data_IF_507518034076
#
_entry.id   IF_507518034076
#
_cell.length_a   1.000
_cell.length_b   1.000
_cell.length_c   1.000
_cell.angle_alpha   90.00
_cell.angle_beta   90.00
_cell.angle_gamma   90.00
#
_symmetry.space_group_name_H-M   'P 1'
#
loop_
_entity.id
_entity.type
_entity.pdbx_description
1 polymer ?
#
# COMPACT_ATOMS: atom_id res chain seq x y z
N UNK A 1 -15.26 -6.69 -12.53
CA UNK A 1 -14.14 -7.87 -12.48
C UNK A 1 -14.94 -8.91 -11.90
N UNK A 2 -14.44 -10.22 -11.93
CA UNK A 2 -14.67 -11.60 -10.93
C UNK A 2 -13.64 -11.35 -9.50
N UNK A 3 -14.37 -12.14 -8.75
CA UNK A 3 -13.60 -11.95 -7.47
C UNK A 3 -12.58 -12.89 -7.16
N UNK A 4 -12.84 -14.28 -8.30
CA UNK A 4 -11.84 -15.18 -8.50
C UNK A 4 -10.14 -14.44 -9.23
N UNK A 5 -10.59 -13.28 -10.15
CA UNK A 5 -9.63 -12.78 -10.76
C UNK A 5 -8.99 -11.80 -9.96
N UNK A 6 -9.46 -11.24 -8.76
CA UNK A 6 -8.62 -10.19 -8.10
C UNK A 6 -7.87 -11.01 -6.88
N UNK A 7 -8.36 -12.21 -6.56
CA UNK A 7 -7.44 -13.22 -5.65
C UNK A 7 -6.48 -13.32 -6.58
N UNK A 8 -6.26 -13.69 -7.57
CA UNK A 8 -5.16 -14.12 -8.44
C UNK A 8 -4.55 -13.12 -8.80
N UNK A 9 -4.96 -12.30 -9.25
CA UNK A 9 -3.68 -10.67 -9.10
C UNK A 9 -3.31 -10.19 -7.84
N UNK A 10 -3.68 -10.82 -6.72
CA UNK A 10 -3.08 -10.59 -5.50
C UNK A 10 -2.40 -11.04 -5.33
N UNK A 11 -2.29 -12.50 -5.30
CA UNK A 11 -1.72 -13.96 -5.33
C UNK A 11 -0.16 -13.37 -6.25
N UNK A 12 -0.30 -13.28 -7.34
CA UNK A 12 0.87 -13.30 -8.24
C UNK A 12 1.61 -12.03 -7.74
N UNK A 13 0.91 -10.94 -7.11
CA UNK A 13 1.53 -9.56 -6.40
C UNK A 13 2.23 -10.61 -5.23
N UNK A 14 1.75 -11.01 -4.59
CA UNK A 14 2.48 -11.87 -3.02
C UNK A 14 3.70 -11.97 -4.12
N UNK A 15 3.91 -13.48 -4.96
CA UNK A 15 4.94 -14.01 -5.50
C UNK A 15 5.74 -13.18 -6.14
N UNK A 16 5.46 -12.37 -7.34
CA UNK A 16 6.55 -11.64 -7.70
C UNK A 16 7.43 -10.64 -6.78
N UNK A 17 6.59 -9.71 -5.78
CA UNK A 17 7.30 -8.86 -4.58
C UNK A 17 8.14 -9.85 -3.45
N UNK A 18 7.13 -10.35 -2.63
CA UNK A 18 6.90 -11.16 -1.40
C UNK A 18 8.18 -12.32 -1.34
N UNK A 19 7.74 -12.93 -2.51
CA UNK A 19 8.20 -14.65 -2.68
C UNK A 19 9.76 -14.40 -3.70
N UNK A 20 10.07 -13.54 -4.69
CA UNK A 20 10.31 -13.67 -6.16
C UNK A 20 11.25 -12.28 -5.49
N UNK A 21 10.87 -11.38 -5.41
CA UNK A 21 11.61 -10.14 -4.92
C UNK A 21 12.12 -9.89 -3.63
N UNK A 22 11.89 -10.38 -2.36
CA UNK A 22 12.45 -10.15 -1.38
C UNK A 22 12.99 -11.54 -0.53
N UNK A 23 12.50 -13.12 -0.96
CA UNK A 23 13.23 -14.04 -0.40
C UNK A 23 14.33 -14.87 -1.61
N UNK A 24 14.03 -14.38 -2.92
CA UNK A 24 14.99 -15.17 -3.68
C UNK A 24 15.74 -14.28 -4.22
N UNK A 25 15.80 -12.61 -4.46
CA UNK A 25 16.79 -11.95 -5.22
C UNK A 25 17.13 -10.91 -3.83
N UNK A 26 16.47 -10.57 -3.01
CA UNK A 26 16.76 -9.92 -2.01
C UNK A 26 18.06 -10.19 -1.50
N UNK A 27 18.22 -11.42 -0.81
CA UNK A 27 19.79 -11.64 -0.28
C UNK A 27 20.74 -11.78 -1.76
N UNK A 28 20.68 -12.13 -2.54
CA UNK A 28 21.38 -12.23 -3.84
C UNK A 28 21.97 -10.90 -3.87
N UNK A 29 21.40 -9.55 -3.34
CA UNK A 29 21.88 -8.17 -3.89
C UNK A 29 22.12 -7.81 -2.25
N UNK A 30 21.52 -7.73 -0.98
CA UNK A 30 21.94 -7.37 0.06
C UNK A 30 22.39 -8.42 0.89
N UNK A 31 23.67 -9.27 0.04
CA UNK A 31 24.08 -10.25 1.06
C UNK A 31 25.16 -9.36 1.75
N UNK A 32 26.14 -8.32 1.31
CA UNK A 32 27.12 -7.32 1.88
C UNK A 32 26.35 -6.50 3.19
N UNK A 33 25.20 -6.00 3.04
CA UNK A 33 24.58 -5.03 3.89
C UNK A 33 24.90 -4.94 5.45
N UNK A 34 25.41 -4.31 6.12
CA UNK A 34 25.27 -4.64 7.43
C UNK A 34 24.24 -4.07 8.22
N UNK A 35 23.23 -3.12 6.96
CA UNK A 35 22.03 -2.82 7.76
C UNK A 35 20.95 -3.42 6.32
N UNK A 36 20.26 -4.76 6.62
CA UNK A 36 19.48 -5.12 5.28
C UNK A 36 18.08 -4.32 4.87
N UNK A 37 17.81 -2.74 5.72
CA UNK A 37 17.19 -1.88 5.16
C UNK A 37 17.80 -0.70 4.75
N UNK A 38 18.38 -0.21 4.97
CA UNK A 38 20.00 0.39 3.73
C UNK A 38 20.12 -0.55 2.60
N UNK A 39 20.03 -0.47 1.53
CA UNK A 39 20.06 -1.12 0.40
C UNK A 39 21.16 -0.63 -0.39
N UNK A 40 22.03 -1.16 -0.86
CA UNK A 40 22.61 -0.77 -2.11
C UNK A 40 21.97 -0.06 -3.28
N UNK A 41 22.72 1.28 -3.71
CA UNK A 41 21.99 1.85 -5.01
C UNK A 41 21.82 0.46 -6.02
N UNK A 42 22.87 -0.12 -6.47
CA UNK A 42 22.69 -0.46 -7.61
C UNK A 42 21.25 -2.27 -6.94
N UNK A 43 21.34 -2.31 -5.89
CA UNK A 43 20.77 -3.79 -5.27
C UNK A 43 19.26 -3.06 -5.29
N UNK A 44 19.19 -1.97 -4.89
CA UNK A 44 17.72 -0.84 -4.43
C UNK A 44 17.34 -0.79 -5.79
N UNK A 45 17.92 -0.57 -7.09
CA UNK A 45 17.59 -0.10 -8.28
C UNK A 45 16.98 -1.18 -9.17
N UNK A 46 17.26 -2.42 -8.52
CA UNK A 46 17.23 -3.74 -9.02
C UNK A 46 15.99 -3.70 -8.66
N UNK A 47 15.68 -4.01 -7.44
CA UNK A 47 14.60 -4.31 -6.29
C UNK A 47 13.21 -3.79 -7.28
N UNK A 48 13.76 -2.03 -7.23
CA UNK A 48 12.50 -1.31 -7.71
C UNK A 48 12.33 -1.60 -9.13
N UNK A 49 13.00 -1.95 -10.09
CA UNK A 49 12.64 -2.28 -11.26
C UNK A 49 12.31 -3.64 -11.45
N UNK A 50 11.98 -4.19 -10.83
CA UNK A 50 11.75 -5.59 -10.54
C UNK A 50 9.99 -5.48 -10.25
N UNK A 51 9.92 -4.45 -9.17
CA UNK A 51 8.37 -4.26 -8.26
C UNK A 51 7.65 -3.14 -9.84
N UNK A 52 8.49 -2.28 -10.24
CA UNK A 52 7.73 -1.83 -10.69
C UNK A 52 7.50 -1.87 -12.45
N UNK A 53 8.84 -2.64 -12.92
CA UNK A 53 7.90 -3.28 -14.21
C UNK A 53 7.33 -4.72 -14.05
N UNK A 54 7.49 -5.44 -13.22
CA UNK A 54 6.51 -6.85 -12.90
C UNK A 54 5.22 -6.29 -12.18
N UNK A 55 5.10 -5.56 -11.27
CA UNK A 55 4.05 -5.02 -10.53
C UNK A 55 3.24 -4.54 -11.25
N UNK A 56 3.12 -2.84 -12.08
CA UNK A 56 2.78 -2.17 -13.04
C UNK A 56 2.23 -2.89 -13.56
N UNK A 57 3.09 -3.83 -15.35
CA UNK A 57 2.92 -4.48 -15.70
C UNK A 57 1.61 -5.23 -15.02
N UNK A 58 1.75 -6.30 -14.32
CA UNK A 58 0.33 -7.23 -14.00
C UNK A 58 -0.72 -6.19 -13.29
N UNK A 59 -0.42 -4.95 -12.99
CA UNK A 59 -2.10 -3.98 -12.67
C UNK A 59 -2.06 -3.58 -14.19
N UNK A 60 -1.42 -3.17 -15.08
CA UNK A 60 -2.02 -2.87 -16.42
C UNK A 60 -2.59 -4.30 -16.96
N UNK A 61 -2.18 -5.22 -17.13
CA UNK A 61 -2.55 -5.99 -18.10
C UNK A 61 -3.33 -7.12 -17.27
N UNK A 62 -3.79 -7.53 -15.93
CA UNK A 62 -4.31 -8.06 -15.43
C UNK A 62 -5.91 -6.75 -14.80
N UNK A 63 -5.72 -5.78 -14.90
CA UNK A 63 -6.61 -4.84 -14.42
C UNK A 63 -7.40 -3.71 -15.27
N UNK A 64 -6.53 -3.76 -16.35
CA UNK A 64 -6.79 -2.60 -17.54
C UNK A 64 -7.08 -3.63 -18.88
N UNK A 65 -5.93 -3.90 -19.60
CA UNK A 65 -5.89 -4.54 -20.88
C UNK A 65 -6.71 -5.51 -21.08
N UNK A 66 -6.73 -6.66 -20.41
CA UNK A 66 -7.63 -7.88 -20.34
C UNK A 66 -9.07 -7.92 -20.04
N UNK A 67 -9.45 -6.70 -18.92
CA UNK A 67 -10.99 -6.64 -19.07
C UNK A 67 -11.34 -5.80 -20.14
N UNK A 68 -10.52 -5.48 -20.88
CA UNK A 68 -10.68 -3.99 -21.71
C UNK A 68 -11.38 -2.75 -20.97
N UNK A 69 -11.01 -2.68 -20.30
CA UNK A 69 -11.48 -1.16 -19.06
C UNK A 69 -10.20 -0.41 -19.28
N UNK A 70 -10.67 1.12 -18.90
CA UNK A 70 -9.59 2.46 -19.07
C UNK A 70 -9.03 2.53 -17.69
N UNK A 71 -8.19 2.99 -17.31
CA UNK A 71 -7.86 3.79 -16.14
C UNK A 71 -8.77 4.32 -14.54
N UNK A 72 -9.56 5.31 -16.01
CA UNK A 72 -10.89 5.63 -15.46
C UNK A 72 -11.93 4.98 -14.52
N UNK A 73 -12.20 4.16 -15.33
CA UNK A 73 -12.93 2.75 -15.00
C UNK A 73 -12.45 1.53 -13.81
N UNK A 74 -11.07 1.75 -13.89
CA UNK A 74 -10.12 0.93 -12.57
C UNK A 74 -10.81 1.85 -11.48
N UNK A 75 -10.85 3.38 -11.79
CA UNK A 75 -11.16 4.19 -10.43
C UNK A 75 -10.04 5.30 -10.22
N UNK A 76 -8.82 5.90 -11.26
CA UNK A 76 -8.16 6.74 -11.24
C UNK A 76 -8.62 7.67 -12.14
N UNK A 77 -9.07 8.74 -11.46
CA UNK A 77 -10.10 9.65 -12.14
C UNK A 77 -9.39 10.72 -11.29
N UNK A 78 -9.38 12.19 -11.77
CA UNK A 78 -8.55 13.08 -11.15
C UNK A 78 -10.29 14.12 -12.03
N UNK A 79 -10.78 13.81 -11.70
CA UNK A 79 -12.17 15.10 -11.94
C UNK A 79 -12.75 15.92 -10.83
N UNK A 80 -12.37 15.75 -9.79
CA UNK A 80 -12.73 16.53 -8.52
C UNK A 80 -11.13 16.60 -7.16
N UNK A 81 -10.44 17.12 -7.84
CA UNK A 81 -8.72 17.43 -7.34
C UNK A 81 -8.75 18.06 -6.03
N UNK A 82 -9.41 19.04 -5.88
CA UNK A 82 -9.43 19.90 -4.57
C UNK A 82 -9.78 19.03 -3.34
N UNK A 83 -11.43 17.82 -3.94
CA UNK A 83 -12.01 17.27 -3.01
C UNK A 83 -10.70 15.66 -2.94
N UNK A 84 -10.54 15.48 -3.56
CA UNK A 84 -9.62 13.89 -3.82
C UNK A 84 -8.54 14.07 -2.39
N UNK A 85 -7.78 15.13 -2.95
CA UNK A 85 -6.76 15.87 -2.26
C UNK A 85 -7.29 16.02 -0.61
N UNK A 86 -7.87 16.68 -0.33
CA UNK A 86 -8.45 17.19 0.98
C UNK A 86 -8.44 15.58 1.39
N UNK A 87 -9.70 14.72 0.66
CA UNK A 87 -9.97 12.97 1.67
C UNK A 87 -8.62 12.46 1.53
N UNK A 88 -7.87 12.35 0.97
CA UNK A 88 -6.51 11.72 0.80
C UNK A 88 -5.67 12.19 1.68
N UNK A 89 -5.53 13.43 2.42
CA UNK A 89 -4.76 13.96 3.61
C UNK A 89 -5.42 13.81 4.54
N UNK A 90 -6.65 13.71 4.75
CA UNK A 90 -7.51 13.80 6.08
C UNK A 90 -7.07 12.05 6.41
N UNK A 91 -7.48 11.53 5.79
CA UNK A 91 -6.99 9.96 5.51
C UNK A 91 -5.98 9.82 5.73
N UNK A 92 -4.73 9.96 5.19
CA UNK A 92 -3.43 10.07 5.41
C UNK A 92 -3.24 10.45 7.18
N UNK A 93 -3.75 11.57 7.43
CA UNK A 93 -4.28 11.76 9.45
C UNK A 93 -4.46 10.55 10.04
N UNK A 94 -5.38 10.33 9.51
CA UNK A 94 -6.25 9.23 10.42
C UNK A 94 -5.64 7.92 10.59
N UNK A 95 -4.74 7.39 9.35
CA UNK A 95 -3.54 6.15 9.56
C UNK A 95 -2.63 6.71 9.93
N UNK A 96 -2.06 7.81 10.09
CA UNK A 96 -0.57 8.45 10.74
C UNK A 96 -1.52 8.07 12.41
N UNK A 97 -2.15 8.80 12.93
CA UNK A 97 -2.90 8.66 14.08
C UNK A 97 -3.05 7.10 15.21
N UNK A 98 -3.63 6.40 14.01
CA UNK A 98 -4.22 4.85 14.01
C UNK A 98 -2.72 4.60 14.76
N UNK A 99 -1.76 4.61 13.52
CA UNK A 99 -0.63 3.75 14.30
C UNK A 99 0.23 4.21 15.30
N UNK A 100 0.06 5.76 15.66
CA UNK A 100 0.73 6.17 16.72
C UNK A 100 -0.04 5.70 17.98
N UNK A 101 -1.64 5.31 18.17
CA UNK A 101 -2.12 5.22 19.15
C UNK A 101 -1.62 3.57 18.96
N UNK A 102 -1.71 2.78 18.22
CA UNK A 102 -0.73 1.46 18.42
C UNK A 102 0.44 1.02 19.03
N UNK A 103 1.18 2.08 18.53
CA UNK A 103 2.94 2.04 19.19
C UNK A 103 2.62 2.87 20.58
N UNK A 104 1.83 3.25 20.81
CA UNK A 104 1.80 4.07 22.21
C UNK A 104 0.88 2.76 23.28
N UNK A 105 0.35 2.28 22.50
CA UNK A 105 -0.52 0.84 23.44
C UNK A 105 0.58 -0.34 23.24
N UNK A 106 1.78 -0.42 22.59
CA UNK A 106 2.72 -1.17 22.83
C UNK A 106 3.63 -0.74 24.11
N UNK A 107 3.42 0.15 24.17
CA UNK A 107 4.59 1.02 25.76
C UNK A 107 5.42 1.63 25.02
N UNK A 108 5.27 2.01 23.70
CA UNK A 108 6.41 3.32 23.15
C UNK A 108 6.41 4.44 23.70
N UNK A 109 6.98 5.09 24.23
CA UNK A 109 6.73 6.74 24.71
C UNK A 109 6.87 7.40 23.75
N UNK A 110 6.06 8.24 23.88
CA UNK A 110 5.89 9.75 23.08
C UNK A 110 7.27 10.09 22.33
N UNK A 111 8.57 10.41 22.96
CA UNK A 111 9.73 10.80 22.67
C UNK A 111 10.45 9.99 21.85
N UNK A 112 9.68 8.10 22.27
CA UNK A 112 10.70 7.19 20.96
C UNK A 112 10.06 7.50 19.70
N UNK A 113 8.92 7.68 19.64
CA UNK A 113 8.16 8.10 18.39
C UNK A 113 8.60 9.07 17.50
N UNK A 114 8.41 9.89 18.86
CA UNK A 114 9.50 11.40 17.94
C UNK A 114 10.53 11.11 17.41
N UNK A 115 11.20 10.64 17.62
CA UNK A 115 12.52 10.04 17.25
C UNK A 115 12.77 9.35 16.17
N UNK A 116 11.51 7.87 16.37
CA UNK A 116 11.84 7.43 15.24
C UNK A 116 11.11 8.15 13.95
N UNK A 117 10.36 9.15 14.08
CA UNK A 117 9.65 9.68 12.90
C UNK A 117 10.83 10.71 12.43
N UNK A 118 11.21 11.63 13.35
CA UNK A 118 12.55 12.69 13.03
C UNK A 118 13.93 11.68 12.51
N UNK A 119 14.68 10.59 12.39
CA UNK A 119 15.43 9.90 12.24
C UNK A 119 15.87 9.98 10.76
N UNK A 120 14.61 9.06 9.82
CA UNK A 120 14.98 9.96 8.51
C UNK A 120 15.58 11.07 7.76
N UNK A 121 16.64 10.68 7.14
CA UNK A 121 17.37 11.76 6.46
C UNK A 121 16.22 12.60 5.47
N UNK A 122 16.12 13.88 5.22
CA UNK A 122 15.82 14.31 3.80
C UNK A 122 15.79 13.44 2.39
N UNK A 123 16.69 12.71 2.26
CA UNK A 123 17.10 12.02 1.13
C UNK A 123 16.39 10.26 1.40
N UNK A 124 16.46 9.55 2.59
CA UNK A 124 15.06 8.80 3.08
C UNK A 124 14.02 8.97 2.41
N UNK A 125 13.72 10.14 2.99
CA UNK A 125 12.24 11.06 3.05
C UNK A 125 11.28 10.84 1.35
N UNK A 126 12.43 11.20 0.45
CA UNK A 126 12.62 11.57 -1.04
C UNK A 126 12.43 9.91 -1.50
N UNK A 127 12.86 8.54 -0.90
CA UNK A 127 13.00 7.63 -1.35
C UNK A 127 11.64 6.88 -0.89
N UNK A 128 11.02 7.21 0.19
CA UNK A 128 9.79 6.48 0.50
C UNK A 128 8.95 6.82 0.05
N UNK A 129 8.95 8.41 -0.15
CA UNK A 129 7.82 8.61 -0.99
C UNK A 129 7.82 8.34 -1.84
N UNK A 130 8.80 7.61 -2.98
CA UNK A 130 8.73 6.70 -4.48
C UNK A 130 8.67 5.76 -4.16
N UNK A 131 8.95 5.04 -3.14
CA UNK A 131 8.38 3.71 -2.66
C UNK A 131 7.18 3.55 -2.75
N UNK A 132 6.68 4.59 -1.51
CA UNK A 132 5.04 4.99 -1.24
C UNK A 132 3.65 5.24 -2.40
N UNK A 133 4.85 6.04 -3.42
CA UNK A 133 3.75 6.28 -4.47
C UNK A 133 3.27 5.47 -5.58
N UNK A 134 4.47 4.60 -5.79
CA UNK A 134 4.18 3.25 -6.41
C UNK A 134 3.60 2.37 -5.39
N UNK A 135 3.92 2.16 -4.15
CA UNK A 135 3.21 0.73 -3.73
C UNK A 135 1.53 1.48 -3.79
N UNK A 136 1.09 2.75 -3.03
CA UNK A 136 -0.03 2.81 -3.65
C UNK A 136 -1.22 2.77 -4.80
N UNK A 137 -0.04 3.30 -6.11
CA UNK A 137 -0.67 3.01 -7.14
C UNK A 137 -0.62 1.24 -7.42
N UNK A 138 0.04 0.15 -7.07
CA UNK A 138 -0.23 -1.02 -6.95
C UNK A 138 -1.32 -1.48 -6.08
N UNK A 139 -0.94 -1.08 -4.83
CA UNK A 139 -2.19 -1.62 -3.81
C UNK A 139 -2.93 -1.43 -4.26
N UNK A 140 -3.70 0.44 -4.37
CA UNK A 140 -4.68 0.72 -4.38
C UNK A 140 -5.92 -0.16 -5.94
N UNK A 141 -5.02 -0.06 -6.88
CA UNK A 141 -5.24 -0.47 -8.21
C UNK A 141 -6.26 -2.20 -7.78
N UNK A 142 -5.21 -2.96 -6.89
CA UNK A 142 -5.62 -4.40 -6.84
C UNK A 142 -6.68 -4.44 -5.67
N UNK A 143 -6.75 -3.81 -4.44
CA UNK A 143 -7.54 -3.54 -3.32
C UNK A 143 -8.64 -2.75 -3.77
N UNK A 144 -8.25 -1.78 -3.50
CA UNK A 144 -9.84 -0.68 -4.03
C UNK A 144 -10.10 -0.46 -5.24
N UNK A 145 -9.31 -0.67 -6.30
CA UNK A 145 -9.95 -0.94 -7.84
C UNK A 145 -10.61 -2.05 -8.13
N UNK A 146 -10.20 -3.32 -7.90
CA UNK A 146 -10.33 -4.78 -8.42
C UNK A 146 -11.05 -5.48 -7.08
N UNK A 147 -10.59 -5.67 -5.95
CA UNK A 147 -11.12 -6.57 -4.80
C UNK A 147 -12.38 -5.79 -4.37
N UNK A 148 -12.47 -4.97 -3.59
CA UNK A 148 -13.88 -3.94 -3.48
C UNK A 148 -14.86 -4.12 -4.12
N UNK A 149 -14.17 -3.81 -5.48
CA UNK A 149 -15.15 -3.65 -6.41
C UNK A 149 -15.95 -4.71 -6.82
N UNK A 150 -14.80 -6.12 -7.00
CA UNK A 150 -15.42 -7.37 -6.95
C UNK A 150 -16.48 -7.98 -5.45
N UNK A 151 -15.97 -7.71 -4.06
CA UNK A 151 -16.86 -7.86 -3.33
C UNK A 151 -18.02 -7.29 -2.82
N UNK A 152 -18.13 -6.51 -3.15
CA UNK A 152 -19.24 -5.41 -3.46
C UNK A 152 -20.79 -5.89 -3.92
N UNK A 153 -20.33 -6.70 -5.72
CA UNK A 153 -20.80 -7.57 -5.94
C UNK A 153 -21.98 -8.73 -5.14
N UNK A 154 -21.12 -8.94 -4.33
CA UNK A 154 -21.32 -9.69 -2.99
C UNK A 154 -22.02 -10.02 -1.75
N UNK A 155 -21.74 -8.69 -1.68
CA UNK A 155 -21.83 -8.39 0.37
C UNK A 155 -22.10 -6.90 0.45
N UNK A 156 -22.62 -7.00 1.23
CA UNK A 156 -22.66 -5.31 1.53
C UNK A 156 -21.52 -4.25 1.52
N UNK A 157 -21.93 -2.79 1.57
CA UNK A 157 -20.36 -1.94 1.58
C UNK A 157 -20.12 -2.52 2.62
N UNK A 158 -20.53 -2.29 4.29
CA UNK A 158 -19.96 -2.35 5.84
C UNK A 158 -18.94 -3.98 5.30
N UNK A 159 -20.11 -4.87 5.02
CA UNK A 159 -18.77 -5.97 4.99
C UNK A 159 -17.69 -6.07 3.98
N UNK A 160 -18.04 -5.62 2.75
CA UNK A 160 -16.75 -4.96 1.76
C UNK A 160 -15.59 -4.20 2.37
N UNK A 161 -15.64 -3.77 2.78
CA UNK A 161 -14.79 -2.49 3.62
C UNK A 161 -13.39 -3.54 4.56
N UNK A 162 -14.55 -4.03 5.75
CA UNK A 162 -14.10 -5.28 6.57
C UNK A 162 -12.98 -6.06 5.84
N UNK A 163 -13.74 -7.35 5.04
CA UNK A 163 -13.18 -8.54 4.47
C UNK A 163 -12.10 -8.03 3.50
N UNK A 164 -12.00 -6.60 2.97
CA UNK A 164 -11.42 -5.91 1.78
C UNK A 164 -10.16 -5.69 2.43
N UNK A 165 -9.95 -5.09 3.98
CA UNK A 165 -9.14 -5.06 5.09
C UNK A 165 -8.66 -5.87 5.22
N UNK A 166 -9.29 -6.85 6.10
CA UNK A 166 -8.27 -8.00 6.32
C UNK A 166 -7.51 -8.87 5.45
N UNK A 167 -7.96 -8.69 4.11
CA UNK A 167 -7.45 -9.68 3.47
C UNK A 167 -5.97 -8.79 3.34
N UNK A 168 -6.27 -7.24 2.52
CA UNK A 168 -5.12 -6.18 2.76
C UNK A 168 -4.03 -6.25 3.78
N UNK A 169 -4.42 -6.58 4.99
CA UNK A 169 -3.40 -7.00 6.32
C UNK A 169 -3.00 -8.04 5.90
N UNK A 170 -3.16 -9.19 5.41
CA UNK A 170 -2.77 -10.39 5.25
C UNK A 170 -1.91 -10.73 4.55
N UNK A 171 -2.43 -9.46 2.91
CA UNK A 171 -1.39 -9.76 1.94
C UNK A 171 0.05 -9.13 2.47
N UNK A 172 0.46 -8.63 3.36
CA UNK A 172 1.94 -7.46 3.97
C UNK A 172 2.49 -8.89 4.47
N UNK A 173 1.75 -10.43 4.73
CA UNK A 173 2.39 -11.39 5.30
C UNK A 173 3.41 -11.47 7.04
N UNK A 174 2.58 -9.91 7.37
CA UNK A 174 3.57 -9.81 8.96
C UNK A 174 2.72 -11.14 9.96
N UNK A 175 3.79 -11.27 10.48
CA UNK A 175 2.86 -12.34 11.48
C UNK A 175 3.11 -11.40 13.00
N UNK A 176 3.33 -10.13 13.05
CA UNK A 176 2.81 -9.44 13.79
C UNK A 176 1.71 -8.84 14.21
N UNK A 177 0.77 -9.58 15.42
CA UNK A 177 -0.42 -9.15 15.56
C UNK A 177 -0.89 -7.60 15.51
N UNK A 178 -0.10 -6.90 16.11
CA UNK A 178 -0.21 -5.48 16.22
C UNK A 178 -0.05 -4.99 14.71
N UNK A 179 1.16 -4.92 14.05
CA UNK A 179 0.55 -5.01 12.85
C UNK A 179 -0.02 -5.42 11.89
N UNK A 180 -0.96 -6.27 12.12
CA UNK A 180 -1.96 -6.80 11.25
C UNK A 180 -2.96 -5.54 11.68
N UNK A 181 -3.08 -5.26 12.91
CA UNK A 181 -4.15 -4.51 12.75
C UNK A 181 -4.18 -3.42 12.75
N UNK A 182 -3.15 -2.45 12.61
CA UNK A 182 -2.37 -1.54 12.00
C UNK A 182 -2.80 -1.54 10.27
N UNK A 183 -2.56 -2.48 9.54
CA UNK A 183 -2.85 -2.47 8.26
C UNK A 183 -4.31 -2.93 8.20
N UNK A 184 -5.39 -3.22 8.89
CA UNK A 184 -6.56 -3.94 8.98
C UNK A 184 -7.08 -1.90 8.90
N UNK A 185 -6.82 -1.35 9.77
CA UNK A 185 -6.49 0.08 9.85
C UNK A 185 -6.85 0.74 9.16
N UNK A 186 -5.44 0.53 8.74
CA UNK A 186 -5.19 1.62 6.63
C UNK A 186 -6.34 0.95 5.64
N UNK A 187 -6.35 -0.79 5.66
CA UNK A 187 -7.86 -1.06 4.62
C UNK A 187 -8.73 -0.41 5.10
N UNK A 188 -9.27 -0.13 6.38
CA UNK A 188 -11.01 0.30 6.33
C UNK A 188 -10.77 1.63 5.59
N UNK A 189 -10.05 2.84 6.72
CA UNK A 189 -9.31 3.73 6.18
C UNK A 189 -9.18 4.48 4.70
N UNK A 190 -8.10 3.66 4.03
CA UNK A 190 -8.11 4.24 2.61
C UNK A 190 -9.53 3.81 1.66
N UNK A 191 -10.05 2.51 1.84
CA UNK A 191 -11.09 2.33 1.40
C UNK A 191 -12.30 3.42 1.54
N UNK A 192 -12.46 3.56 2.49
CA UNK A 192 -13.49 5.16 2.94
C UNK A 192 -12.86 6.12 2.17
N UNK A 193 -11.39 6.63 2.08
CA UNK A 193 -10.96 7.79 1.26
C UNK A 193 -11.27 7.14 -0.28
N UNK A 194 -11.67 6.21 -0.72
CA UNK A 194 -11.86 5.89 -2.15
C UNK A 194 -13.61 6.47 -2.39
N UNK A 195 -14.17 6.21 -1.08
CA UNK A 195 -15.46 6.30 -1.35
C UNK A 195 -15.91 7.55 -1.35
N UNK A 196 -15.43 8.08 -0.39
CA UNK A 196 -15.69 9.84 -0.31
C UNK A 196 -15.09 10.73 -1.07
N UNK A 197 -13.78 10.05 -1.79
CA UNK A 197 -12.94 10.98 -2.89
C UNK A 197 -13.72 10.57 -4.51
N UNK A 198 -14.23 9.57 -4.39
CA UNK A 198 -14.68 9.42 -5.32
C UNK A 198 -13.79 8.58 -6.82
N UNK A 199 -12.37 8.17 -5.81
CA UNK A 199 -11.41 8.27 -7.24
C UNK A 199 -10.13 7.05 -6.19
N UNK A 200 -9.32 6.63 -6.72
CA UNK A 200 -8.35 6.10 -6.38
C UNK A 200 -6.97 6.92 -5.61
N UNK A 201 -7.54 7.76 -6.09
CA UNK A 201 -6.36 9.38 -6.44
C UNK A 201 -6.55 9.40 -4.60
N UNK A 202 -7.69 9.27 -3.89
CA UNK A 202 -7.52 9.95 -2.46
C UNK A 202 -7.04 8.60 -1.49
N UNK A 203 -7.38 7.46 -1.63
CA UNK A 203 -6.65 6.14 -0.75
C UNK A 203 -4.95 6.39 -1.03
N UNK A 204 -4.61 6.94 -2.32
CA UNK A 204 -2.91 6.59 -2.86
C UNK A 204 -2.51 7.52 -2.03
N UNK A 205 -3.13 9.18 -2.06
CA UNK A 205 -2.33 10.21 -1.34
C UNK A 205 -2.40 9.49 0.12
N UNK A 206 -3.49 9.29 0.83
CA UNK A 206 -3.27 8.80 2.07
C UNK A 206 -2.20 7.64 2.48
N UNK A 207 -2.06 6.61 1.51
CA UNK A 207 -1.09 5.46 1.49
C UNK A 207 0.46 6.22 1.12
N UNK A 208 0.90 7.22 0.45
CA UNK A 208 1.95 7.81 0.14
C UNK A 208 2.07 8.40 1.51
N UNK A 209 1.18 9.19 2.11
CA UNK A 209 2.19 9.73 3.05
C UNK A 209 1.97 8.93 4.56
N UNK A 210 1.93 7.79 4.58
CA UNK A 210 2.28 6.97 5.74
C UNK A 210 3.58 6.23 5.34
N UNK A 211 4.08 6.31 4.24
CA UNK A 211 5.16 6.12 3.58
C UNK A 211 6.26 6.99 4.19
N UNK A 212 6.40 8.19 3.62
CA UNK A 212 6.93 9.50 3.93
C UNK A 212 7.18 9.74 5.32
N UNK A 213 6.20 9.31 6.12
CA UNK A 213 5.78 9.69 7.61
C UNK A 213 6.89 8.81 8.37
N UNK A 214 6.58 7.44 8.05
CA UNK A 214 6.32 6.17 9.10
C UNK A 214 7.69 4.91 8.63
N UNK A 215 7.74 5.59 7.26
CA UNK A 215 9.02 4.93 6.41
C UNK A 215 9.21 3.19 6.39
N UNK A 216 9.96 3.11 7.35
CA UNK A 216 10.45 2.16 7.76
C UNK A 216 10.37 1.40 9.05
N UNK A 217 9.10 1.79 9.56
CA UNK A 217 8.83 1.43 10.92
C UNK A 217 8.14 -0.20 10.65
#
# INVERSE_FOLDING_TARGET
>A
MSLRRAFVLIALQILLVFIIGFRILGPLFLADAENPFVPTVPAFTFVILLAVIGAIGLVWYGSVKQPRRTWAELGWRFDQPAKQIAVGVVAGIACLAGEVVALLALGMSPSEIGAAIAEPSFAARLLFLLIGVQAAFIEESLFRGNLFDALRTKMSATAAIFVGAVIFALYHLNPNPIGLVVKVWFGVVFTLARLRGGSLVSPAIAHAMTWVVLGAM
#
